data_IF_032734282752
#
_entry.id   IF_032734282752
#
_cell.length_a   1.000
_cell.length_b   1.000
_cell.length_c   1.000
_cell.angle_alpha   90.00
_cell.angle_beta   90.00
_cell.angle_gamma   90.00
#
_symmetry.space_group_name_H-M   'P 1'
#
loop_
_entity.id
_entity.type
_entity.pdbx_description
1 polymer ?
#
# COMPACT_ATOMS: atom_id res chain seq x y z
N UNK A 1 -0.01 24.18 -14.43
CA UNK A 1 1.33 24.58 -13.89
C UNK A 1 2.94 24.64 -14.49
N UNK A 2 3.84 25.27 -14.24
CA UNK A 2 5.18 24.79 -15.03
C UNK A 2 5.63 23.83 -13.97
N UNK A 3 5.29 23.58 -12.64
CA UNK A 3 5.78 22.69 -11.69
C UNK A 3 4.65 21.35 -11.13
N UNK A 4 4.10 21.27 -12.22
CA UNK A 4 2.94 19.86 -11.76
C UNK A 4 2.56 18.96 -13.56
N UNK A 5 3.15 18.23 -13.15
CA UNK A 5 3.11 16.97 -13.99
C UNK A 5 1.80 16.11 -13.81
N UNK A 6 0.80 16.31 -14.70
CA UNK A 6 -0.42 15.18 -14.51
C UNK A 6 -0.37 13.89 -14.64
N UNK A 7 -1.07 13.53 -13.10
CA UNK A 7 -0.70 12.34 -12.82
C UNK A 7 -1.88 12.02 -11.84
N UNK A 8 -2.43 10.53 -12.81
CA UNK A 8 -3.64 9.94 -12.50
C UNK A 8 -3.49 8.54 -11.62
N UNK A 9 -4.72 8.68 -10.75
CA UNK A 9 -4.24 6.93 -10.02
C UNK A 9 -6.25 6.64 -10.00
N UNK A 10 -5.34 5.23 -10.43
CA UNK A 10 -7.33 4.61 -10.79
C UNK A 10 -7.68 4.46 -9.37
N UNK A 11 -8.93 4.28 -9.89
CA UNK A 11 -9.89 3.92 -8.61
C UNK A 11 -9.71 2.68 -8.26
N UNK A 12 -9.65 2.35 -7.05
CA UNK A 12 -8.82 1.15 -6.12
C UNK A 12 -7.36 0.86 -6.02
N UNK A 13 -6.84 1.84 -6.31
CA UNK A 13 -5.15 2.12 -6.22
C UNK A 13 -5.07 2.05 -4.83
N UNK A 14 -3.93 0.60 -4.12
CA UNK A 14 -3.63 0.82 -3.04
C UNK A 14 -2.00 1.22 -3.22
N UNK A 15 -1.22 2.15 -2.57
CA UNK A 15 0.08 2.87 -2.87
C UNK A 15 0.55 2.82 -1.59
N UNK A 16 1.64 1.82 -1.41
CA UNK A 16 2.35 1.42 0.05
C UNK A 16 3.19 2.48 -0.20
N UNK A 17 3.95 3.63 0.70
CA UNK A 17 4.76 4.41 1.08
C UNK A 17 5.79 4.17 2.12
N UNK A 18 6.88 4.77 1.88
CA UNK A 18 7.77 4.74 2.77
C UNK A 18 8.13 6.41 3.60
N UNK A 19 8.71 6.50 4.32
CA UNK A 19 9.14 7.85 4.84
C UNK A 19 10.33 8.45 3.58
N UNK A 20 10.27 9.41 3.41
CA UNK A 20 11.40 10.23 2.23
C UNK A 20 12.62 9.70 2.50
N UNK A 21 13.61 9.23 1.89
CA UNK A 21 14.97 8.83 1.96
C UNK A 21 15.75 9.50 1.19
N UNK A 22 17.15 9.68 1.59
CA UNK A 22 17.88 10.32 0.06
C UNK A 22 18.42 8.76 -0.65
N UNK A 23 18.42 7.45 -0.11
CA UNK A 23 19.00 6.15 -0.44
C UNK A 23 18.03 5.44 0.03
N UNK A 24 18.26 3.85 -0.58
CA UNK A 24 17.32 2.62 -0.98
C UNK A 24 17.48 2.51 0.94
N UNK A 25 16.38 1.59 1.40
CA UNK A 25 16.92 1.52 2.17
C UNK A 25 18.09 0.25 2.64
N UNK A 26 18.60 0.07 3.55
CA UNK A 26 19.27 -1.24 4.02
C UNK A 26 18.48 -2.73 4.16
N UNK A 27 19.20 -3.70 4.16
CA UNK A 27 18.03 -4.70 4.18
C UNK A 27 18.46 -4.94 5.71
N UNK A 28 18.72 -4.37 6.88
CA UNK A 28 18.42 -4.16 8.00
C UNK A 28 17.57 -3.16 8.25
N UNK A 29 17.22 -2.38 7.54
CA UNK A 29 16.14 -1.29 8.39
C UNK A 29 14.04 -1.69 8.99
N UNK A 30 13.88 -1.43 9.83
CA UNK A 30 12.37 -2.18 9.85
C UNK A 30 11.81 -0.14 10.18
N UNK A 31 11.07 0.17 8.84
CA UNK A 31 10.51 1.36 8.27
C UNK A 31 9.29 0.93 8.18
N UNK A 32 8.59 2.33 9.15
CA UNK A 32 7.17 2.76 9.11
C UNK A 32 6.71 2.40 7.73
N UNK A 33 5.42 1.93 7.50
CA UNK A 33 4.67 1.92 5.87
C UNK A 33 3.20 2.53 6.22
N UNK A 34 3.35 3.89 5.29
CA UNK A 34 1.63 4.35 5.19
C UNK A 34 1.49 3.79 3.65
N UNK A 35 0.06 3.38 3.70
CA UNK A 35 -0.70 2.65 2.73
C UNK A 35 -1.71 3.47 2.46
N UNK A 36 -1.94 4.59 1.06
CA UNK A 36 -2.62 5.12 0.76
C UNK A 36 -3.68 4.33 -0.34
N UNK A 37 -4.60 4.78 -0.03
CA UNK A 37 -5.89 3.90 -0.80
C UNK A 37 -6.70 5.17 -1.90
N UNK A 38 -6.94 4.95 -3.05
CA UNK A 38 -7.79 6.25 -3.51
C UNK A 38 -8.94 5.38 -4.07
N UNK A 39 -10.18 5.84 -4.41
CA UNK A 39 -11.11 5.28 -4.86
C UNK A 39 -12.11 4.90 -3.96
N UNK A 40 -13.04 3.90 -4.51
CA UNK A 40 -14.71 3.06 -4.08
C UNK A 40 -14.54 2.06 -4.07
N UNK A 41 -14.04 1.28 -5.09
CA UNK A 41 -13.82 0.01 -5.18
C UNK A 41 -13.07 -1.06 -4.06
N UNK A 42 -13.51 -2.12 -4.22
CA UNK A 42 -12.74 -3.33 -3.42
C UNK A 42 -11.77 -3.49 -4.20
N UNK A 43 -10.37 -3.86 -3.67
CA UNK A 43 -9.46 -3.84 -4.71
C UNK A 43 -7.48 -4.79 -3.90
N UNK A 44 -6.47 -5.41 -4.27
CA UNK A 44 -5.89 -5.80 -3.56
C UNK A 44 -4.56 -5.65 -4.26
N UNK A 45 -3.65 -5.19 -3.83
CA UNK A 45 -1.77 -5.26 -3.72
C UNK A 45 -0.79 -5.86 -3.09
N UNK A 46 -0.15 -6.95 -3.38
CA UNK A 46 1.01 -7.70 -3.86
C UNK A 46 2.11 -6.91 -3.33
N UNK A 47 2.74 -6.59 -1.78
CA UNK A 47 3.59 -6.38 -1.44
C UNK A 47 4.49 -6.80 -1.19
N UNK A 48 5.82 -7.08 -2.41
CA UNK A 48 6.98 -7.94 -2.25
C UNK A 48 7.92 -7.19 -1.58
N UNK A 49 8.83 -8.00 -0.87
CA UNK A 49 9.99 -7.89 0.19
C UNK A 49 11.06 -8.85 0.14
N UNK A 50 12.26 -8.22 -0.01
CA UNK A 50 13.45 -8.93 0.24
C UNK A 50 14.55 -8.27 0.90
N UNK A 51 15.72 -8.70 0.86
CA UNK A 51 16.86 -7.95 0.99
C UNK A 51 17.75 -6.74 0.40
N UNK A 52 17.37 -6.42 -0.40
CA UNK A 52 17.90 -5.75 -1.49
C UNK A 52 19.02 -5.33 -1.98
N UNK A 53 19.81 -6.61 -1.40
CA UNK A 53 21.51 -6.40 -1.69
C UNK A 53 22.05 -7.67 -2.46
N UNK A 54 21.13 -8.75 -2.21
CA UNK A 54 21.70 -10.33 -2.45
C UNK A 54 20.80 -10.70 -4.02
N UNK A 55 21.41 -12.24 -4.09
CA UNK A 55 20.75 -12.95 -5.10
C UNK A 55 19.92 -14.07 -4.26
N UNK A 56 19.27 -13.56 -3.22
CA UNK A 56 19.24 -14.71 -2.08
C UNK A 56 17.52 -14.87 -2.81
N UNK A 57 17.04 -13.98 -2.90
CA UNK A 57 15.49 -13.93 -3.65
C UNK A 57 15.03 -15.25 -4.27
N UNK A 58 16.66 -15.22 -5.63
CA UNK A 58 16.28 -16.49 -6.33
C UNK A 58 16.28 -18.02 -5.33
N UNK A 59 16.34 -17.72 -4.24
CA UNK A 59 16.57 -19.29 -3.21
C UNK A 59 14.98 -19.12 -2.48
N UNK A 60 14.33 -18.07 -2.52
CA UNK A 60 12.92 -17.86 -2.15
C UNK A 60 13.14 -17.05 -0.42
N UNK A 61 14.32 -16.15 -0.58
CA UNK A 61 14.28 -15.19 0.27
C UNK A 61 13.80 -14.00 0.38
N UNK A 62 12.18 -14.12 0.17
CA UNK A 62 11.79 -13.25 0.02
C UNK A 62 10.26 -13.09 0.44
N UNK A 63 9.42 -11.73 0.65
CA UNK A 63 8.27 -12.32 1.18
C UNK A 63 7.17 -11.63 0.58
N UNK A 64 5.43 -12.05 -0.23
CA UNK A 64 4.92 -11.51 -0.64
C UNK A 64 3.65 -10.93 0.19
N UNK A 65 3.18 -9.72 0.73
CA UNK A 65 2.24 -9.78 1.26
C UNK A 65 0.72 -8.97 1.05
N UNK A 66 -0.27 -9.68 0.81
CA UNK A 66 -1.21 -9.29 0.36
C UNK A 66 -1.86 -8.32 0.62
N UNK A 67 -1.94 -6.95 0.86
CA UNK A 67 -2.88 -6.09 1.40
C UNK A 67 -4.09 -5.86 0.15
N UNK A 68 -5.20 -5.63 1.13
CA UNK A 68 -6.45 -5.18 0.31
C UNK A 68 -7.25 -4.41 0.77
N UNK A 69 -8.65 -3.63 0.20
CA UNK A 69 -9.43 -2.97 0.56
C UNK A 69 -10.74 -3.93 0.49
N UNK A 70 -11.42 -4.14 1.27
CA UNK A 70 -13.14 -4.44 1.51
C UNK A 70 -13.82 -3.73 1.96
N UNK A 71 -14.98 -3.55 1.42
CA UNK A 71 -16.71 -3.19 2.56
C UNK A 71 -16.62 -4.13 3.55
N UNK A 72 -16.94 -3.77 4.65
CA UNK A 72 -17.32 -4.27 5.79
C UNK A 72 -19.21 -4.39 5.46
N UNK A 73 -19.82 -5.20 6.64
CA UNK A 73 -20.82 -5.23 6.32
C UNK A 73 -21.94 -4.13 6.35
N UNK A 74 -21.24 -3.29 6.37
CA UNK A 74 -22.13 -1.65 6.58
C UNK A 74 -21.97 -0.66 5.15
N UNK A 75 -21.15 -1.76 4.25
CA UNK A 75 -20.60 -0.78 3.07
C UNK A 75 -19.30 -0.05 2.84
N UNK A 76 -18.38 -0.21 4.17
CA UNK A 76 -17.45 1.02 4.56
C UNK A 76 -16.42 0.62 4.13
N UNK A 77 -15.62 0.94 3.54
CA UNK A 77 -14.43 0.45 2.71
C UNK A 77 -13.33 0.48 4.13
N UNK A 78 -12.63 -0.91 4.17
CA UNK A 78 -11.01 -1.04 5.24
C UNK A 78 -10.15 -1.93 4.91
N UNK A 79 -9.26 -0.97 5.51
CA UNK A 79 -7.90 -1.65 4.67
C UNK A 79 -7.75 -3.08 5.59
N UNK A 80 -6.70 -3.86 5.16
CA UNK A 80 -6.68 -5.50 5.94
C UNK A 80 -5.01 -6.01 5.40
N UNK A 81 -4.43 -6.50 6.29
CA UNK A 81 -3.06 -7.21 5.87
C UNK A 81 -3.09 -8.02 6.85
N UNK A 82 -2.61 -9.35 5.93
CA UNK A 82 -2.15 -10.57 6.91
C UNK A 82 -0.68 -10.04 8.16
N UNK A 83 -0.44 -10.86 8.56
CA UNK A 83 0.76 -10.77 9.68
C UNK A 83 1.41 -11.01 8.59
N UNK A 84 3.31 -10.86 9.30
CA UNK A 84 4.26 -10.91 8.59
C UNK A 84 4.47 -12.48 8.34
N UNK A 85 5.03 -13.24 6.97
CA UNK A 85 4.94 -14.75 6.28
C UNK A 85 6.42 -15.14 8.01
N UNK A 86 6.05 -16.31 8.44
CA UNK A 86 7.14 -16.51 9.45
C UNK A 86 8.33 -17.45 8.59
N UNK A 87 9.15 -16.31 9.19
CA UNK A 87 10.82 -16.95 8.42
C UNK A 87 10.93 -16.48 7.34
N UNK A 88 10.23 -15.56 6.90
CA UNK A 88 10.33 -14.56 5.46
C UNK A 88 10.46 -13.20 5.88
N UNK A 89 11.69 -12.63 5.15
CA UNK A 89 11.92 -10.83 5.55
C UNK A 89 10.54 -10.23 5.43
N UNK A 90 10.19 -9.42 6.33
CA UNK A 90 9.35 -8.26 6.69
C UNK A 90 9.97 -6.93 6.95
N UNK A 91 10.47 -6.32 5.90
CA UNK A 91 11.18 -4.78 6.68
C UNK A 91 10.37 -3.65 6.84
N UNK A 92 9.00 -4.18 7.07
CA UNK A 92 8.19 -2.85 7.84
C UNK A 92 7.99 -3.10 8.96
N UNK A 93 6.99 -1.90 9.81
CA UNK A 93 7.01 -2.30 10.72
C UNK A 93 5.28 -3.39 11.19
N UNK A 94 5.01 -4.34 11.87
CA UNK A 94 3.78 -4.90 11.85
C UNK A 94 2.20 -3.88 11.65
N UNK A 95 2.30 -3.19 12.18
CA UNK A 95 1.08 -2.22 12.38
C UNK A 95 1.37 -0.85 11.24
N UNK A 96 1.00 -1.22 10.21
CA UNK A 96 0.54 -0.20 9.02
C UNK A 96 -0.33 0.86 8.85
N UNK A 97 -0.10 1.89 8.54
CA UNK A 97 -1.21 3.25 8.78
C UNK A 97 -1.63 3.38 7.05
N UNK A 98 -2.97 2.89 7.52
CA UNK A 98 -3.94 3.24 6.42
C UNK A 98 -4.40 4.50 6.28
N UNK A 99 -4.34 5.30 5.04
CA UNK A 99 -4.46 6.55 4.86
C UNK A 99 -5.75 6.48 3.64
N UNK A 100 -7.12 6.50 3.73
CA UNK A 100 -8.22 6.83 2.52
C UNK A 100 -8.06 8.51 1.96
N UNK A 101 -7.76 8.26 1.01
CA UNK A 101 -7.52 9.57 0.18
C UNK A 101 -8.65 9.67 -0.67
N UNK A 102 -10.02 9.26 -0.74
CA UNK A 102 -11.22 9.84 -1.47
C UNK A 102 -11.55 10.16 -0.02
N UNK A 103 -12.52 11.16 -0.42
CA UNK A 103 -13.32 11.91 0.84
C UNK A 103 -14.49 11.22 0.22
N UNK A 104 -15.50 10.12 0.90
CA UNK A 104 -16.75 9.71 0.69
C UNK A 104 -17.70 10.17 0.59
N UNK A 105 -17.75 11.19 0.73
CA UNK A 105 -19.44 12.26 0.80
C UNK A 105 -20.25 11.15 0.69
N UNK A 106 -21.24 10.76 1.17
CA UNK A 106 -22.29 9.99 0.89
C UNK A 106 -23.27 10.53 -0.08
N UNK A 107 -22.96 10.05 -1.37
CA UNK A 107 -24.14 9.65 -1.97
C UNK A 107 -24.12 11.10 -2.85
N UNK A 108 -23.37 11.71 -3.67
CA UNK A 108 -23.56 12.61 -4.88
C UNK A 108 -23.12 11.62 -6.14
N UNK A 109 -23.51 11.29 -6.83
CA UNK A 109 -23.04 10.94 -8.60
C UNK A 109 -22.59 12.35 -9.35
N UNK A 110 -21.66 12.48 -9.71
CA UNK A 110 -20.80 13.40 -9.85
C UNK A 110 -21.07 13.57 -11.77
N UNK A 111 -22.43 13.57 -11.90
CA UNK A 111 -22.82 14.04 -13.38
C UNK A 111 -23.65 15.46 -12.90
N UNK A 112 -22.80 16.58 -12.87
CA UNK A 112 -23.18 18.11 -13.43
C UNK A 112 -23.28 18.13 -14.71
N UNK A 113 -24.32 18.81 -15.01
CA UNK A 113 -24.28 19.06 -16.46
C UNK A 113 -23.81 20.10 -17.30
#
# INVERSE_FOLDING_TARGET
PLDKIPLFVKDGAIIPMIPPQRQAPTGNEILPLEVRYYGTKESSFVLYDDDGETFEYEKGSYSRTTLSVSKNKKGILQGNQPGPAKGKPFHYQPKIKWVFMTNIEAGKDGREK
#
